data_IF_401794115137
#
_entry.id   IF_401794115137
#
_cell.length_a   1.000
_cell.length_b   1.000
_cell.length_c   1.000
_cell.angle_alpha   90.00
_cell.angle_beta   90.00
_cell.angle_gamma   90.00
#
_symmetry.space_group_name_H-M   'P 1'
#
loop_
_entity.id
_entity.type
_entity.pdbx_description
1 polymer ?
#
# COMPACT_ATOMS: atom_id res chain seq x y z
N UNK A 1 35.53 0.51 22.17
CA UNK A 1 34.80 1.70 21.94
C UNK A 1 34.21 2.14 20.63
N UNK A 2 33.22 1.07 20.04
CA UNK A 2 32.36 1.02 18.83
C UNK A 2 31.54 2.13 18.95
N UNK A 3 31.74 3.25 18.52
CA UNK A 3 31.19 4.73 18.13
C UNK A 3 30.66 4.66 16.51
N UNK A 4 29.92 3.42 16.30
CA UNK A 4 29.38 3.72 14.97
C UNK A 4 27.64 4.42 15.48
N UNK A 5 27.71 5.62 15.59
CA UNK A 5 26.41 6.29 15.88
C UNK A 5 26.59 7.63 14.80
N UNK A 6 25.17 7.67 14.37
CA UNK A 6 24.61 8.91 13.10
C UNK A 6 24.96 9.09 12.41
N UNK A 7 25.37 8.00 10.98
CA UNK A 7 24.62 8.32 10.32
C UNK A 7 23.17 8.81 10.21
N UNK A 8 22.95 10.32 10.38
CA UNK A 8 21.67 10.73 10.46
C UNK A 8 21.32 10.98 9.20
N UNK A 9 20.80 9.57 8.70
CA UNK A 9 19.82 9.33 7.14
C UNK A 9 19.19 10.43 7.56
N UNK A 10 19.08 11.45 6.66
CA UNK A 10 18.21 12.78 6.13
C UNK A 10 16.64 11.71 5.20
N UNK A 11 16.25 11.42 6.08
CA UNK A 11 14.70 10.59 5.79
C UNK A 11 14.40 11.93 4.99
N UNK A 12 14.41 11.79 3.72
CA UNK A 12 13.91 12.82 2.23
C UNK A 12 12.28 12.70 2.97
N UNK A 13 11.87 13.76 3.20
CA UNK A 13 10.02 13.59 3.80
C UNK A 13 9.71 13.95 2.89
N UNK A 14 9.57 12.74 2.11
CA UNK A 14 8.30 12.62 0.73
C UNK A 14 7.13 12.01 1.42
N UNK A 15 6.04 12.31 0.30
CA UNK A 15 4.28 12.96 0.98
C UNK A 15 4.36 11.22 1.38
N UNK A 16 5.06 10.44 0.21
CA UNK A 16 4.60 9.19 -0.15
C UNK A 16 6.32 8.25 0.51
N UNK A 17 6.08 7.35 0.85
CA UNK A 17 6.91 6.30 1.04
C UNK A 17 6.28 4.62 0.15
N UNK A 18 6.66 3.64 -0.11
CA UNK A 18 6.64 2.83 -0.64
C UNK A 18 7.69 1.38 -0.07
N UNK A 19 6.96 -0.06 0.17
CA UNK A 19 7.85 -0.97 0.79
C UNK A 19 6.64 -1.86 0.82
N UNK A 20 7.75 -3.11 0.43
CA UNK A 20 7.08 -4.60 0.38
C UNK A 20 7.25 -4.80 1.70
N UNK A 21 6.25 -5.57 2.14
CA UNK A 21 5.91 -5.59 3.52
C UNK A 21 6.52 -6.59 4.19
N UNK A 22 7.83 -6.65 4.87
CA UNK A 22 8.95 -7.74 5.15
C UNK A 22 8.54 -8.50 6.33
N UNK A 23 7.28 -7.39 7.29
CA UNK A 23 6.70 -7.82 8.07
C UNK A 23 5.05 -7.50 8.30
N UNK A 24 4.42 -8.68 8.23
CA UNK A 24 2.79 -8.64 8.16
C UNK A 24 2.18 -7.70 9.36
N UNK A 25 3.05 -6.71 10.26
CA UNK A 25 2.56 -5.65 11.35
C UNK A 25 1.54 -4.82 11.24
N UNK A 26 1.63 -4.34 9.77
CA UNK A 26 1.26 -3.03 9.04
C UNK A 26 -0.40 -3.36 9.21
N UNK A 27 -1.23 -2.26 9.35
CA UNK A 27 -2.49 -2.40 9.43
C UNK A 27 -3.20 -0.93 7.89
N UNK A 28 -3.65 -1.65 7.14
CA UNK A 28 -4.29 -0.54 6.52
C UNK A 28 -5.24 0.52 6.46
N UNK A 29 -5.50 1.73 7.17
CA UNK A 29 -6.03 2.58 7.30
C UNK A 29 -6.91 2.96 6.85
N UNK A 30 -7.50 1.91 5.70
CA UNK A 30 -8.62 2.25 4.99
C UNK A 30 -9.83 0.80 5.47
N UNK A 31 -9.18 -0.41 4.97
CA UNK A 31 -9.58 -1.56 5.22
C UNK A 31 -10.00 -2.30 6.32
N UNK A 32 -8.69 -1.41 7.31
CA UNK A 32 -8.01 -2.34 8.86
C UNK A 32 -8.14 -3.47 9.09
N UNK A 33 -7.31 -4.10 7.44
CA UNK A 33 -6.93 -5.17 7.62
C UNK A 33 -5.38 -5.25 7.55
N UNK A 34 -4.30 -6.38 7.83
CA UNK A 34 -3.60 -6.63 8.15
C UNK A 34 -2.82 -6.50 6.73
N UNK A 35 -1.43 -6.11 6.10
CA UNK A 35 -1.34 -5.90 5.51
C UNK A 35 -0.18 -7.48 4.76
N UNK A 36 0.02 -8.06 4.05
CA UNK A 36 0.40 -9.32 4.65
C UNK A 36 2.12 -9.53 4.38
N UNK A 37 2.79 -10.54 4.88
CA UNK A 37 4.34 -10.54 4.35
C UNK A 37 4.28 -10.52 2.52
N UNK A 38 5.55 -10.13 2.03
CA UNK A 38 5.54 -9.77 0.49
C UNK A 38 4.20 -9.01 -0.47
N UNK A 39 3.66 -8.37 0.60
CA UNK A 39 2.79 -7.76 0.08
C UNK A 39 3.11 -6.20 -0.58
N UNK A 40 3.13 -5.52 -1.72
CA UNK A 40 3.15 -3.93 -1.86
C UNK A 40 1.87 -3.50 -0.76
N UNK A 41 3.09 -2.26 -0.06
CA UNK A 41 2.08 -1.35 0.32
C UNK A 41 2.20 0.23 0.22
N UNK A 42 2.12 1.00 0.17
CA UNK A 42 1.84 2.42 0.22
C UNK A 42 2.20 3.29 1.42
N UNK A 43 2.77 3.86 2.29
CA UNK A 43 2.45 4.57 3.32
C UNK A 43 2.43 6.11 2.64
N UNK A 44 1.54 6.79 3.49
CA UNK A 44 1.51 8.22 3.43
C UNK A 44 1.84 9.06 4.69
N UNK A 45 2.64 10.14 4.28
CA UNK A 45 3.68 10.86 5.83
C UNK A 45 2.08 11.42 5.82
N UNK A 46 1.71 11.66 7.02
CA UNK A 46 1.04 12.94 7.58
C UNK A 46 0.99 13.56 8.78
N UNK A 47 0.42 14.50 9.65
CA UNK A 47 1.01 15.37 10.73
C UNK A 47 0.11 14.37 11.54
N UNK A 48 0.69 14.00 12.90
CA UNK A 48 0.37 13.20 13.47
C UNK A 48 -1.18 14.13 14.47
N UNK A 49 -2.53 14.14 14.31
CA UNK A 49 -3.03 15.09 14.89
C UNK A 49 -3.04 14.91 16.80
N UNK A 50 -2.42 14.01 17.05
CA UNK A 50 -1.96 14.17 18.78
C UNK A 50 -0.97 14.72 19.42
N UNK A 51 0.34 15.38 18.12
CA UNK A 51 1.40 15.38 19.12
C UNK A 51 2.16 16.11 17.92
N UNK A 52 3.36 17.03 18.13
CA UNK A 52 3.99 16.95 17.00
C UNK A 52 5.01 15.69 16.56
N UNK A 53 5.02 15.58 15.30
CA UNK A 53 5.12 14.33 15.07
C UNK A 53 5.05 14.49 13.17
N UNK A 54 5.42 13.60 11.95
CA UNK A 54 4.66 12.96 11.04
C UNK A 54 4.38 11.68 11.17
N UNK A 55 3.37 11.15 11.38
CA UNK A 55 3.16 9.59 11.41
C UNK A 55 3.29 8.93 9.59
N UNK A 56 4.01 7.60 9.76
CA UNK A 56 3.38 6.65 8.36
C UNK A 56 2.88 6.38 8.46
N UNK A 57 1.62 6.54 7.67
CA UNK A 57 0.24 5.51 7.68
C UNK A 57 -0.13 4.91 6.45
N UNK A 58 0.32 3.41 6.39
CA UNK A 58 0.26 2.36 5.41
C UNK A 58 -1.40 2.19 4.80
N UNK A 59 -0.75 2.04 3.58
CA UNK A 59 -2.58 1.68 2.70
C UNK A 59 -1.89 0.19 2.32
N UNK A 60 -2.74 -0.47 1.66
CA UNK A 60 -2.55 -1.14 0.13
C UNK A 60 -2.77 -0.14 -1.02
N UNK A 61 -1.83 -1.01 -1.92
CA UNK A 61 -2.07 -0.02 -3.09
C UNK A 61 -3.79 0.19 -3.84
N UNK A 62 -4.42 -0.84 -3.91
CA UNK A 62 -5.77 -0.68 -4.15
C UNK A 62 -6.54 0.21 -3.37
N UNK A 63 -6.46 0.34 -1.76
CA UNK A 63 -6.98 1.25 -0.85
C UNK A 63 -6.58 2.52 -0.83
N UNK A 64 -5.33 2.82 -1.47
CA UNK A 64 -4.62 4.38 -1.24
C UNK A 64 -5.38 5.33 -2.26
N UNK A 65 -5.01 4.47 -3.91
CA UNK A 65 -5.77 5.22 -5.11
C UNK A 65 -7.62 4.86 -4.91
N UNK A 66 -8.06 4.24 -4.55
CA UNK A 66 -9.57 4.11 -4.10
C UNK A 66 -10.03 5.51 -2.84
N UNK A 67 -8.66 6.13 -2.25
CA UNK A 67 -8.56 7.42 -1.00
C UNK A 67 -8.81 8.16 -2.26
N UNK A 68 -7.46 8.33 -3.07
CA UNK A 68 -7.17 9.54 -3.75
C UNK A 68 -8.49 9.80 -4.48
N UNK A 69 -9.08 9.22 -5.16
CA UNK A 69 -10.82 9.11 -5.83
C UNK A 69 -11.31 9.83 -4.88
N UNK A 70 -11.31 9.75 -3.70
CA UNK A 70 -12.38 10.45 -3.21
C UNK A 70 -11.88 12.14 -2.12
N UNK A 71 -10.90 12.06 -2.61
CA UNK A 71 -10.10 13.12 -1.95
C UNK A 71 -10.47 14.24 -2.56
N UNK A 72 -10.46 15.50 -1.65
CA UNK A 72 -10.04 16.95 -3.03
C UNK A 72 -9.14 17.25 -4.07
N UNK A 73 -9.22 17.23 -4.63
CA UNK A 73 -8.63 17.76 -5.81
C UNK A 73 -7.16 18.76 -5.12
N UNK A 74 -7.49 19.34 -4.17
CA UNK A 74 -6.54 19.95 -3.06
C UNK A 74 -5.58 19.62 -2.48
N UNK A 75 -5.70 17.89 -2.16
CA UNK A 75 -5.17 17.75 -1.62
C UNK A 75 -3.87 16.79 -2.41
N UNK A 76 -2.38 16.78 -1.64
CA UNK A 76 -1.72 15.96 -2.29
C UNK A 76 -1.88 14.56 -2.87
N UNK A 77 -1.28 14.21 -4.09
CA UNK A 77 -1.58 13.11 -5.01
C UNK A 77 -0.05 12.79 -5.26
N UNK A 78 0.17 11.85 -5.80
CA UNK A 78 1.64 10.43 -6.14
C UNK A 78 0.93 11.32 -7.66
N UNK A 79 2.29 12.38 -7.81
CA UNK A 79 2.40 12.97 -9.34
C UNK A 79 3.46 11.89 -9.90
N UNK A 80 4.73 11.43 -9.59
CA UNK A 80 5.54 10.90 -10.00
C UNK A 80 6.25 9.99 -9.24
N UNK A 81 7.38 9.17 -9.48
CA UNK A 81 8.23 8.87 -8.60
C UNK A 81 9.04 9.35 -7.61
N UNK A 82 9.02 10.55 -7.78
CA UNK A 82 9.92 11.84 -7.10
C UNK A 82 8.94 11.88 -5.96
N UNK A 83 8.05 11.73 -5.44
CA UNK A 83 7.29 11.81 -4.50
C UNK A 83 7.51 10.62 -3.80
N UNK A 84 7.82 9.38 -3.83
CA UNK A 84 7.61 8.33 -3.17
C UNK A 84 8.95 7.92 -2.68
N UNK A 85 9.47 7.89 -1.54
CA UNK A 85 10.41 7.35 -0.89
C UNK A 85 10.33 5.91 -0.94
N UNK A 86 11.78 5.14 -1.11
CA UNK A 86 11.96 4.17 -1.08
C UNK A 86 11.39 3.34 -2.83
N UNK A 87 11.29 3.88 -3.75
CA UNK A 87 11.42 3.76 -5.05
C UNK A 87 12.48 2.48 -5.61
N UNK A 88 13.70 3.04 -4.82
CA UNK A 88 14.63 2.32 -5.77
C UNK A 88 14.86 0.94 -5.49
N UNK A 89 14.21 0.72 -4.31
CA UNK A 89 14.15 -0.51 -3.25
C UNK A 89 13.51 -1.42 -4.18
N UNK A 90 12.56 -1.20 -4.88
CA UNK A 90 11.63 -1.81 -5.76
C UNK A 90 12.15 -2.86 -6.72
N UNK A 91 11.58 -4.01 -7.28
CA UNK A 91 11.88 -4.49 -8.41
C UNK A 91 10.82 -3.86 -9.53
N UNK A 92 11.27 -4.01 -11.14
CA UNK A 92 11.15 -2.91 -12.06
C UNK A 92 9.35 -3.45 -12.52
N UNK A 93 9.06 -4.94 -12.10
CA UNK A 93 7.86 -5.12 -12.49
C UNK A 93 6.73 -4.65 -11.38
N UNK A 94 7.29 -4.34 -10.37
CA UNK A 94 6.51 -3.53 -8.88
C UNK A 94 6.33 -2.13 -9.35
N UNK A 95 7.78 -1.32 -9.41
CA UNK A 95 7.47 0.29 -10.89
C UNK A 95 6.72 0.26 -11.39
N UNK A 96 6.45 -0.68 -12.14
CA UNK A 96 5.20 -1.03 -12.87
C UNK A 96 4.33 -0.58 -12.40
N UNK A 97 4.05 -1.66 -12.14
CA UNK A 97 2.26 -1.99 -11.79
C UNK A 97 1.85 -0.36 -11.04
N UNK A 98 2.79 0.07 -10.13
CA UNK A 98 2.42 1.39 -9.20
C UNK A 98 1.88 2.27 -10.51
N UNK A 99 3.19 2.55 -11.36
CA UNK A 99 3.14 3.67 -12.93
C UNK A 99 1.37 3.77 -13.30
N UNK A 100 1.43 2.39 -13.68
CA UNK A 100 0.16 2.29 -14.17
C UNK A 100 -1.16 2.50 -13.49
N UNK A 101 -1.04 2.06 -12.38
CA UNK A 101 -2.01 2.64 -11.13
C UNK A 101 -1.89 3.58 -10.77
N UNK A 102 -0.80 4.24 -10.66
CA UNK A 102 -0.94 5.87 -10.64
C UNK A 102 -1.57 6.84 -11.88
N UNK A 103 -1.56 6.32 -12.91
CA UNK A 103 -1.90 6.57 -14.41
C UNK A 103 -3.68 6.63 -14.67
N UNK A 104 -4.04 5.48 -13.72
CA UNK A 104 -5.23 4.84 -14.10
C UNK A 104 -6.44 5.86 -12.71
N UNK A 105 -5.52 5.93 -11.85
CA UNK A 105 -6.02 6.54 -10.94
C UNK A 105 -6.39 8.61 -11.21
N UNK A 106 -5.05 8.79 -12.00
CA UNK A 106 -5.28 10.24 -12.54
C UNK A 106 -6.39 10.60 -13.62
N UNK A 107 -6.45 9.67 -14.39
CA UNK A 107 -7.44 9.20 -15.33
C UNK A 107 -9.01 9.42 -14.95
N UNK A 108 -9.11 8.73 -13.84
CA UNK A 108 -10.21 8.20 -13.35
C UNK A 108 -10.85 9.30 -12.34
N UNK A 109 -9.75 10.24 -11.77
CA UNK A 109 -9.84 11.68 -11.42
C UNK A 109 -10.23 12.46 -11.95
N UNK A 110 -9.75 13.13 -13.07
CA UNK A 110 -10.03 13.38 -14.26
C UNK A 110 -11.41 13.44 -14.70
N UNK A 111 -11.80 12.11 -14.65
CA UNK A 111 -13.40 11.68 -15.50
C UNK A 111 -14.50 12.32 -14.23
N UNK A 112 -14.04 11.98 -13.00
CA UNK A 112 -14.84 12.37 -11.96
C UNK A 112 -15.24 14.11 -11.64
N UNK A 113 -13.52 14.47 -11.44
CA UNK A 113 -13.91 16.20 -11.33
C UNK A 113 -13.83 17.15 -12.75
N UNK A 114 -14.21 16.57 -13.58
CA UNK A 114 -14.21 17.08 -14.82
C UNK A 114 -15.83 16.72 -15.87
N UNK A 115 -16.12 17.38 -15.94
CA UNK A 115 -17.26 17.21 -16.51
C UNK A 115 -17.27 16.53 -17.66
N UNK A 116 -18.05 15.03 -17.54
CA UNK A 116 -18.16 13.80 -18.53
C UNK A 116 -17.39 13.55 -19.47
N UNK A 117 -16.84 12.56 -19.86
CA UNK A 117 -16.65 11.53 -20.61
C UNK A 117 -17.26 10.00 -20.01
N UNK A 118 -17.79 8.87 -20.05
CA UNK A 118 -18.24 7.56 -19.70
C UNK A 118 -17.11 7.20 -21.22
N UNK A 119 -15.78 6.05 -20.34
CA UNK A 119 -15.79 4.66 -21.19
C UNK A 119 -15.84 3.69 -20.02
N UNK A 120 -16.28 2.64 -19.88
CA UNK A 120 -15.66 1.66 -18.78
C UNK A 120 -14.95 0.66 -19.61
N UNK A 121 -13.89 -0.47 -19.50
CA UNK A 121 -14.43 -1.74 -18.64
C UNK A 121 -14.08 -2.35 -18.02
N UNK A 122 -14.88 -2.57 -17.12
CA UNK A 122 -14.73 -4.35 -16.18
C UNK A 122 -13.60 -5.14 -17.09
N UNK A 123 -12.86 -5.37 -16.07
CA UNK A 123 -12.13 -6.57 -15.95
C UNK A 123 -12.38 -7.20 -14.65
N UNK A 124 -13.24 -8.45 -14.74
CA UNK A 124 -13.33 -9.53 -13.90
C UNK A 124 -11.84 -10.13 -13.93
N UNK A 125 -10.89 -10.82 -13.17
CA UNK A 125 -10.25 -11.71 -12.95
C UNK A 125 -10.77 -12.42 -11.82
N UNK A 126 -10.79 -14.04 -11.72
CA UNK A 126 -11.51 -14.42 -11.09
C UNK A 126 -11.53 -15.13 -9.22
N UNK A 127 -12.71 -15.21 -8.88
CA UNK A 127 -12.70 -15.70 -7.44
C UNK A 127 -12.10 -17.18 -7.49
N UNK A 128 -11.08 -17.22 -6.87
CA UNK A 128 -10.27 -18.95 -6.38
C UNK A 128 -10.51 -18.92 -4.76
N UNK A 129 -11.74 -19.76 -4.81
CA UNK A 129 -12.49 -20.57 -4.15
C UNK A 129 -11.33 -21.51 -2.86
N UNK A 130 -11.36 -21.10 -1.51
CA UNK A 130 -11.86 -22.41 -0.87
C UNK A 130 -10.43 -23.82 -0.86
N UNK A 131 -9.10 -23.76 0.34
CA UNK A 131 -9.52 -24.46 1.75
C UNK A 131 -8.97 -25.64 1.57
N UNK A 132 -8.31 -26.32 2.64
CA UNK A 132 -8.91 -26.07 3.95
C UNK A 132 -7.17 -26.42 4.77
N UNK A 133 -7.83 -25.57 5.98
CA UNK A 133 -8.08 -26.34 7.10
C UNK A 133 -7.71 -27.89 7.10
N UNK A 134 -6.62 -28.30 8.27
CA UNK A 134 -6.31 -29.13 8.70
C UNK A 134 -6.29 -29.12 10.47
N UNK A 135 -7.70 -30.23 10.66
CA UNK A 135 -7.81 -31.13 11.68
C UNK A 135 -6.95 -31.69 11.88
N UNK A 136 -6.25 -31.63 13.08
CA UNK A 136 -5.86 -32.92 13.62
C UNK A 136 -6.07 -33.62 15.05
N UNK A 137 -6.66 -34.57 14.85
CA UNK A 137 -7.16 -34.95 15.93
C UNK A 137 -7.52 -36.82 15.04
N UNK A 138 -7.12 -37.70 15.52
CA UNK A 138 -7.15 -38.84 16.68
C UNK A 138 -5.96 -39.59 16.51
N UNK A 139 -5.52 -40.12 17.54
CA UNK A 139 -4.30 -41.05 17.45
C UNK A 139 -5.75 -42.32 18.49
N UNK A 140 -5.55 -43.36 17.52
CA UNK A 140 -6.04 -44.67 18.22
C UNK A 140 -5.02 -45.59 18.51
N UNK A 141 -4.36 -46.18 19.51
CA UNK A 141 -3.37 -46.56 20.18
C UNK A 141 -3.90 -48.16 20.18
N UNK A 142 -3.52 -48.81 19.28
CA UNK A 142 -3.40 -50.47 19.47
C UNK A 142 -2.98 -51.17 20.72
N UNK A 143 -3.57 -52.38 21.13
CA UNK A 143 -3.10 -53.12 22.61
C UNK A 143 -4.62 -54.18 22.35
N UNK A 144 -4.75 -55.05 22.10
CA UNK A 144 -4.04 -56.57 22.36
C UNK A 144 -3.49 -56.50 23.91
#
# INVERSE_FOLDING_TARGET
MNVMSDEEEYVEEKPFAIEVAKQGRAVCKKCKQKCLQGELRIAKLMANPFGEGKMKAWHHINCLFEQFLKQRATTKRISGPEDIDGWENLSEDEKNDILERVKDCESAFHTKNGTKASNSPKKKSPPKTKNPKVEKAEKKISKK
#
